data_IF_840175116203
#
_entry.id   IF_840175116203
#
_cell.length_a   1.000
_cell.length_b   1.000
_cell.length_c   1.000
_cell.angle_alpha   90.00
_cell.angle_beta   90.00
_cell.angle_gamma   90.00
#
_symmetry.space_group_name_H-M   'P 1'
#
loop_
_entity.id
_entity.type
_entity.pdbx_description
1 polymer ?
#
# COMPACT_ATOMS: atom_id res chain seq x y z
N UNK A 1 -4.75 26.70 6.93
CA UNK A 1 -3.75 26.95 7.81
C UNK A 1 -2.43 26.47 6.64
N UNK A 2 -1.47 26.95 7.02
CA UNK A 2 0.32 27.10 6.17
C UNK A 2 0.61 25.78 5.92
N UNK A 3 1.81 25.51 4.95
CA UNK A 3 2.54 23.77 4.87
C UNK A 3 3.48 23.94 5.78
N UNK A 4 3.79 24.77 6.66
CA UNK A 4 4.63 24.33 8.11
C UNK A 4 3.69 23.93 9.44
N UNK A 5 3.31 23.03 9.40
CA UNK A 5 2.35 23.22 10.64
C UNK A 5 2.67 21.87 11.86
N UNK A 6 2.68 21.82 12.97
CA UNK A 6 2.67 20.31 13.62
C UNK A 6 1.81 19.33 13.14
N UNK A 7 0.44 19.79 12.75
CA UNK A 7 -0.57 18.74 12.65
C UNK A 7 -1.03 18.49 11.54
N UNK A 8 0.12 19.06 10.38
CA UNK A 8 0.18 18.55 9.10
C UNK A 8 1.43 18.02 8.91
N UNK A 9 0.99 16.89 9.16
CA UNK A 9 2.42 15.66 9.71
C UNK A 9 3.23 15.17 7.90
N UNK A 10 3.95 15.67 7.36
CA UNK A 10 4.37 16.47 5.69
C UNK A 10 4.17 17.83 5.17
N UNK A 11 3.72 18.25 3.95
CA UNK A 11 3.82 19.55 3.58
C UNK A 11 2.35 19.30 3.03
N UNK A 12 0.88 20.14 4.18
CA UNK A 12 0.19 20.33 3.49
C UNK A 12 -0.54 21.34 3.59
N UNK A 13 -0.78 22.49 2.61
CA UNK A 13 -1.65 23.71 3.01
C UNK A 13 -2.93 23.22 3.08
N UNK A 14 -3.93 23.92 3.74
CA UNK A 14 -5.20 23.74 3.39
C UNK A 14 -5.59 25.69 3.49
N UNK A 15 -6.64 25.93 2.63
CA UNK A 15 -7.18 26.70 2.45
C UNK A 15 -8.35 26.70 2.82
N UNK A 16 -8.53 27.50 4.23
CA UNK A 16 -9.99 27.15 5.29
C UNK A 16 -11.08 28.15 4.78
N UNK A 17 -12.13 28.56 4.75
CA UNK A 17 -13.11 29.10 5.03
C UNK A 17 -13.62 29.09 6.65
N UNK A 18 -13.81 30.15 7.26
CA UNK A 18 -14.60 29.82 8.45
C UNK A 18 -15.41 30.79 8.51
N UNK A 19 -16.53 30.92 9.29
CA UNK A 19 -17.58 31.39 10.16
C UNK A 19 -17.73 31.06 11.59
N UNK A 20 -16.32 32.06 12.14
CA UNK A 20 -16.10 31.81 13.25
C UNK A 20 -15.77 30.62 13.81
N UNK A 21 -16.23 29.53 14.50
CA UNK A 21 -15.16 28.43 14.28
C UNK A 21 -15.80 27.36 14.16
N UNK A 22 -17.40 27.70 12.99
CA UNK A 22 -17.26 26.97 11.85
C UNK A 22 -16.80 26.54 10.48
N UNK A 23 -16.26 25.30 10.43
CA UNK A 23 -15.35 25.58 8.88
C UNK A 23 -17.17 24.70 7.74
N UNK A 24 -16.74 26.20 6.54
CA UNK A 24 -17.57 26.38 5.86
C UNK A 24 -17.18 25.59 4.55
N UNK A 25 -15.95 25.40 4.31
CA UNK A 25 -15.59 25.18 3.00
C UNK A 25 -13.81 24.92 3.59
N UNK A 26 -12.78 23.81 2.89
CA UNK A 26 -11.79 23.55 2.91
C UNK A 26 -11.32 23.26 1.35
N UNK A 27 -10.60 23.98 0.92
CA UNK A 27 -10.02 23.65 -0.49
C UNK A 27 -8.06 22.64 0.02
N UNK A 28 -7.91 21.86 0.21
CA UNK A 28 -6.66 21.27 0.46
C UNK A 28 -5.80 21.35 -1.52
N UNK A 29 -4.61 22.41 -0.64
CA UNK A 29 -3.28 22.36 -1.94
C UNK A 29 -2.01 21.87 -1.87
N UNK A 30 -2.46 20.31 -2.90
CA UNK A 30 -1.66 19.34 -2.94
C UNK A 30 -0.71 19.54 -3.72
N UNK A 31 0.13 18.56 -3.69
CA UNK A 31 1.49 18.80 -4.91
C UNK A 31 3.31 18.75 -4.50
N UNK A 32 3.29 19.78 -3.29
CA UNK A 32 4.52 20.07 -2.59
C UNK A 32 5.42 19.61 -2.58
N UNK A 33 5.28 18.09 -2.78
CA UNK A 33 5.99 16.58 -2.59
C UNK A 33 5.89 15.76 -3.57
N UNK A 34 5.26 16.20 -4.72
CA UNK A 34 4.93 15.78 -6.34
C UNK A 34 6.40 15.64 -6.70
N UNK A 35 7.01 14.53 -7.09
CA UNK A 35 8.42 14.03 -7.58
C UNK A 35 8.16 13.70 -8.60
N UNK A 36 7.58 13.29 -9.83
CA UNK A 36 7.07 13.06 -11.20
C UNK A 36 7.39 11.20 -11.37
N UNK A 37 7.15 10.76 -10.22
CA UNK A 37 7.52 9.18 -10.25
C UNK A 37 7.15 8.35 -11.03
N UNK A 38 6.18 8.37 -12.07
CA UNK A 38 5.72 7.87 -13.06
C UNK A 38 6.58 8.36 -13.71
N UNK A 39 7.02 9.28 -14.34
CA UNK A 39 7.44 9.58 -15.39
C UNK A 39 8.73 8.74 -14.86
N UNK A 40 9.80 9.43 -14.01
CA UNK A 40 10.83 8.09 -13.76
C UNK A 40 10.50 7.06 -13.87
N UNK A 41 9.58 6.25 -13.89
CA UNK A 41 9.32 5.22 -13.88
C UNK A 41 9.56 4.32 -15.66
N UNK A 42 9.04 5.05 -16.48
CA UNK A 42 9.01 5.23 -18.03
C UNK A 42 10.51 5.11 -18.61
N UNK A 43 11.00 5.67 -17.62
CA UNK A 43 12.98 5.50 -18.57
C UNK A 43 13.85 5.03 -17.57
N UNK A 44 12.81 3.80 -16.79
CA UNK A 44 14.12 2.55 -15.51
C UNK A 44 13.59 1.36 -16.01
N UNK A 45 14.04 0.09 -16.16
CA UNK A 45 13.77 -1.39 -15.22
C UNK A 45 13.35 -1.20 -14.25
N UNK A 46 11.88 -2.60 -13.89
CA UNK A 46 11.38 -2.57 -12.92
C UNK A 46 12.46 -2.88 -11.79
N UNK A 47 13.72 -3.43 -12.07
CA UNK A 47 14.51 -3.18 -10.77
C UNK A 47 15.07 -2.06 -10.67
N UNK A 48 15.14 -1.27 -11.81
CA UNK A 48 16.23 -0.24 -10.86
C UNK A 48 15.04 1.03 -10.77
N UNK A 49 13.24 0.73 -10.64
CA UNK A 49 12.98 1.46 -10.25
C UNK A 49 12.14 0.97 -8.70
N UNK A 50 12.07 -0.28 -8.34
CA UNK A 50 12.16 -0.65 -7.01
C UNK A 50 12.78 0.28 -5.95
N UNK A 51 13.51 0.50 -5.89
CA UNK A 51 14.23 1.64 -5.07
C UNK A 51 13.30 2.97 -4.86
N UNK A 52 12.77 3.46 -5.70
CA UNK A 52 12.04 4.90 -5.89
C UNK A 52 10.41 4.38 -5.51
N UNK A 53 10.03 3.16 -5.32
CA UNK A 53 8.33 2.58 -5.32
C UNK A 53 8.77 2.35 -3.50
N UNK A 54 9.89 2.33 -2.93
CA UNK A 54 9.83 2.09 -1.27
C UNK A 54 9.71 3.83 -0.64
N UNK A 55 9.76 4.91 -1.78
CA UNK A 55 9.86 6.15 -1.46
C UNK A 55 8.49 6.65 -1.61
N UNK A 56 7.68 5.92 -2.27
CA UNK A 56 6.03 6.60 -2.44
C UNK A 56 5.64 6.47 -1.03
N UNK A 57 5.32 5.49 -0.15
CA UNK A 57 5.17 5.44 1.28
C UNK A 57 6.38 4.90 1.51
N UNK A 58 6.40 6.31 2.69
CA UNK A 58 8.03 5.70 4.01
C UNK A 58 7.71 5.16 4.75
N UNK A 59 6.89 4.48 5.05
CA UNK A 59 5.79 4.05 6.60
C UNK A 59 5.37 2.80 5.99
N UNK A 60 5.41 1.93 5.19
CA UNK A 60 4.85 0.73 4.84
C UNK A 60 5.77 0.85 3.65
N UNK A 61 6.73 1.12 3.17
CA UNK A 61 7.79 0.59 2.87
C UNK A 61 7.60 -1.41 1.60
N UNK A 62 7.44 -1.61 2.12
CA UNK A 62 7.48 -3.33 1.85
C UNK A 62 5.96 -4.08 1.24
N UNK A 63 5.16 -2.97 1.44
CA UNK A 63 3.98 -2.94 0.81
C UNK A 63 3.87 -2.54 -0.99
N UNK A 64 4.43 -1.20 -0.96
CA UNK A 64 4.22 -1.15 -2.15
C UNK A 64 5.69 -1.61 -3.10
N UNK A 65 7.07 -2.12 -2.20
CA UNK A 65 7.81 -3.28 -3.03
C UNK A 65 6.65 -4.63 -3.48
N UNK A 66 6.04 -4.90 -2.54
CA UNK A 66 5.09 -5.68 -2.70
C UNK A 66 3.84 -5.63 -3.90
N UNK A 67 3.85 -4.50 -4.27
CA UNK A 67 2.72 -4.40 -5.30
C UNK A 67 3.48 -4.38 -6.36
N UNK A 68 4.53 -3.93 -6.79
CA UNK A 68 5.25 -3.65 -8.35
C UNK A 68 5.87 -5.08 -8.13
N UNK A 69 6.38 -5.89 -7.19
CA UNK A 69 6.72 -6.86 -7.73
C UNK A 69 5.63 -7.93 -8.34
N UNK A 70 4.50 -7.99 -7.67
CA UNK A 70 3.54 -8.82 -7.69
C UNK A 70 2.77 -8.75 -9.23
N UNK A 71 3.53 -7.66 -9.74
CA UNK A 71 2.68 -7.16 -11.09
C UNK A 71 3.05 -7.89 -12.35
N UNK A 72 4.34 -8.26 -12.19
CA UNK A 72 5.63 -9.04 -13.26
C UNK A 72 5.07 -10.43 -12.85
N UNK A 73 5.24 -10.53 -11.65
CA UNK A 73 5.11 -12.06 -11.24
C UNK A 73 3.92 -12.59 -12.06
N UNK A 74 2.99 -12.06 -11.75
CA UNK A 74 1.47 -12.57 -12.46
C UNK A 74 1.66 -12.69 -13.80
N UNK A 75 2.20 -11.17 -14.32
CA UNK A 75 2.31 -10.89 -16.00
C UNK A 75 3.25 -12.24 -16.80
N UNK A 76 4.13 -12.47 -15.52
CA UNK A 76 5.24 -13.94 -16.16
C UNK A 76 4.88 -14.78 -15.55
N UNK A 77 3.59 -15.11 -15.09
CA UNK A 77 2.96 -16.31 -14.57
C UNK A 77 4.54 -17.20 -13.47
N UNK A 78 5.14 -16.22 -12.89
CA UNK A 78 6.62 -16.67 -12.14
C UNK A 78 5.70 -17.50 -11.02
N UNK A 79 6.01 -18.51 -10.77
CA UNK A 79 5.28 -18.95 -8.81
C UNK A 79 6.17 -18.46 -8.22
N UNK A 80 6.04 -18.02 -6.95
CA UNK A 80 6.71 -17.81 -5.94
C UNK A 80 7.18 -18.98 -4.64
N UNK A 81 8.30 -19.49 -4.58
CA UNK A 81 8.26 -20.70 -3.84
C UNK A 81 7.69 -19.89 -2.20
N UNK A 82 7.15 -21.42 -1.83
CA UNK A 82 6.49 -21.09 -0.21
C UNK A 82 6.84 -20.22 0.65
N UNK A 83 8.08 -21.20 0.79
CA UNK A 83 9.32 -20.20 1.64
C UNK A 83 8.81 -18.58 1.84
N UNK A 84 9.21 -17.93 0.56
CA UNK A 84 9.50 -16.54 0.31
C UNK A 84 8.03 -16.31 0.32
N UNK A 85 6.77 -16.72 0.09
CA UNK A 85 5.41 -15.90 0.33
C UNK A 85 5.33 -15.67 1.76
N UNK A 86 5.47 -17.21 2.38
CA UNK A 86 5.48 -16.95 4.23
C UNK A 86 6.27 -15.83 4.83
N UNK A 87 7.54 -15.38 3.90
CA UNK A 87 8.64 -14.41 4.65
C UNK A 87 7.60 -13.20 3.92
N UNK A 88 7.64 -13.13 2.99
CA UNK A 88 6.77 -11.63 2.65
C UNK A 88 5.15 -11.53 3.38
N UNK A 89 4.79 -12.50 3.76
CA UNK A 89 3.08 -12.58 4.85
C UNK A 89 3.78 -11.78 5.81
N UNK A 90 5.03 -12.43 6.95
CA UNK A 90 5.42 -11.86 7.92
C UNK A 90 5.75 -10.49 7.66
N UNK A 91 6.47 -10.00 6.92
CA UNK A 91 7.14 -8.69 6.43
C UNK A 91 6.59 -7.77 6.17
N UNK A 92 4.95 -8.35 5.67
CA UNK A 92 3.89 -7.18 5.32
C UNK A 92 3.06 -6.79 6.59
N UNK A 93 2.75 -7.88 7.34
CA UNK A 93 2.26 -8.00 8.43
C UNK A 93 2.64 -6.79 10.08
N UNK A 94 4.27 -7.19 9.45
CA UNK A 94 5.03 -6.63 10.58
C UNK A 94 4.74 -4.91 10.07
N UNK A 95 5.17 -4.51 8.88
CA UNK A 95 5.02 -3.25 7.99
C UNK A 95 3.87 -2.63 8.08
N UNK A 96 2.46 -3.40 8.79
CA UNK A 96 0.84 -3.33 8.94
C UNK A 96 1.22 -2.32 10.03
N UNK A 97 1.46 -3.04 11.05
CA UNK A 97 2.33 -2.73 12.70
C UNK A 97 3.14 -1.93 12.61
N UNK A 98 3.73 -1.37 12.01
CA UNK A 98 4.62 -0.29 12.19
C UNK A 98 4.41 1.02 11.49
N UNK A 99 3.12 0.74 10.54
CA UNK A 99 2.34 1.69 9.85
C UNK A 99 1.09 2.14 10.65
N UNK A 100 0.35 1.15 11.36
CA UNK A 100 -0.49 1.53 12.37
C UNK A 100 0.34 2.36 13.58
N UNK A 101 1.13 1.75 14.46
CA UNK A 101 1.83 2.48 15.47
C UNK A 101 2.22 4.10 14.80
N UNK A 102 2.75 3.96 13.52
CA UNK A 102 3.09 5.26 13.56
C UNK A 102 1.79 6.72 13.42
N UNK A 103 0.79 6.08 12.74
CA UNK A 103 -0.43 6.42 12.44
C UNK A 103 -0.90 7.10 13.92
N UNK A 104 -0.76 5.60 14.78
CA UNK A 104 -1.62 6.28 16.46
C UNK A 104 -0.53 7.42 16.88
N UNK A 105 0.81 7.24 17.20
CA UNK A 105 1.49 8.53 17.79
C UNK A 105 0.91 10.27 17.31
N UNK A 106 1.44 10.45 16.37
CA UNK A 106 0.75 11.49 15.74
C UNK A 106 -0.94 11.93 16.41
N UNK A 107 -2.02 11.18 15.98
CA UNK A 107 -2.89 10.93 16.38
C UNK A 107 -3.64 11.81 17.35
N UNK A 108 -3.04 11.03 18.41
CA UNK A 108 -2.93 11.35 20.06
C UNK A 108 -2.39 12.44 20.38
N UNK A 109 -1.27 12.83 19.28
CA UNK A 109 0.05 14.10 19.77
C UNK A 109 -1.34 15.03 19.26
N UNK A 110 -1.33 15.11 18.55
CA UNK A 110 -2.42 16.31 17.61
C UNK A 110 -3.79 16.32 18.64
N UNK A 111 -4.15 15.05 19.36
CA UNK A 111 -5.21 15.59 20.07
C UNK A 111 -4.98 15.97 21.40
N UNK A 112 -3.52 16.15 21.67
CA UNK A 112 -2.67 16.56 22.53
C UNK A 112 -2.18 15.40 23.98
N UNK A 113 -2.35 14.50 23.42
CA UNK A 113 -1.95 13.52 23.84
C UNK A 113 -0.46 12.63 23.90
N UNK A 114 0.51 13.54 24.34
CA UNK A 114 2.20 13.33 24.11
C UNK A 114 2.72 12.34 24.56
N UNK A 115 2.36 11.84 25.70
CA UNK A 115 3.08 10.29 26.51
C UNK A 115 3.04 9.06 25.52
N UNK A 116 1.77 8.92 25.26
CA UNK A 116 1.81 7.63 23.94
C UNK A 116 2.75 7.66 22.87
N UNK A 117 2.68 8.65 22.59
CA UNK A 117 3.56 9.20 20.89
C UNK A 117 4.97 8.52 21.53
N UNK A 118 5.77 8.25 22.66
CA UNK A 118 6.62 7.96 22.91
C UNK A 118 7.36 6.61 23.22
N UNK A 119 5.75 5.27 24.01
CA UNK A 119 5.69 4.24 24.01
C UNK A 119 5.46 3.63 22.46
N UNK A 120 5.02 4.12 21.58
CA UNK A 120 4.37 3.59 20.13
C UNK A 120 5.81 3.25 19.48
N UNK A 121 6.83 4.87 19.67
CA UNK A 121 8.11 5.14 18.85
C UNK A 121 9.08 3.94 19.73
N UNK A 122 8.62 3.05 21.19
CA UNK A 122 9.47 2.37 21.51
C UNK A 122 9.61 0.77 21.13
N UNK A 123 7.91 0.41 20.78
CA UNK A 123 7.34 -0.63 20.03
C UNK A 123 7.91 -0.59 18.38
N UNK A 124 7.97 0.40 17.99
CA UNK A 124 8.28 0.69 16.08
C UNK A 124 9.74 0.29 16.08
N UNK A 125 10.43 1.16 16.95
CA UNK A 125 12.01 0.70 17.12
C UNK A 125 12.47 -0.67 17.27
N UNK A 126 11.70 -2.00 17.94
CA UNK A 126 11.67 -3.40 18.12
C UNK A 126 11.42 -3.45 16.75
N UNK A 127 10.57 -3.09 15.65
CA UNK A 127 10.38 -3.55 14.28
C UNK A 127 10.96 -3.57 13.29
N UNK A 128 11.79 -2.27 13.66
CA UNK A 128 13.20 -1.61 13.04
C UNK A 128 14.07 -2.13 13.03
N UNK A 129 14.75 -3.31 14.26
CA UNK A 129 15.39 -3.95 14.87
C UNK A 129 15.27 -5.36 13.67
N UNK A 130 14.13 -5.81 13.58
CA UNK A 130 14.12 -7.24 13.12
C UNK A 130 14.04 -6.83 11.57
N UNK A 131 13.68 -5.72 10.69
CA UNK A 131 13.85 -5.12 9.54
C UNK A 131 15.34 -5.46 9.30
N UNK A 132 15.98 -4.62 10.20
CA UNK A 132 17.38 -4.34 9.81
C UNK A 132 18.15 -5.68 9.86
N UNK A 133 17.91 -6.41 10.74
CA UNK A 133 18.22 -7.68 11.06
C UNK A 133 18.76 -8.68 9.33
N UNK A 134 17.02 -8.81 9.02
CA UNK A 134 16.88 -9.47 7.88
C UNK A 134 17.14 -8.42 6.71
N UNK A 135 17.50 -7.25 6.17
CA UNK A 135 17.45 -6.39 4.89
C UNK A 135 18.88 -5.90 5.03
N UNK A 136 19.38 -5.52 6.56
CA UNK A 136 20.45 -4.08 6.48
C UNK A 136 20.24 -3.07 6.87
N UNK A 137 19.18 -2.81 6.40
CA UNK A 137 18.55 -1.54 5.95
C UNK A 137 16.94 -1.24 6.86
N UNK A 138 16.80 0.34 7.37
CA UNK A 138 15.64 0.90 8.30
C UNK A 138 14.43 0.80 8.19
N UNK A 139 14.71 1.88 6.71
CA UNK A 139 13.01 2.00 6.29
C UNK A 139 13.26 1.37 4.77
N UNK A 140 14.17 1.33 3.64
CA UNK A 140 14.02 1.62 2.41
C UNK A 140 14.64 0.47 2.12
N UNK A 141 14.06 -0.63 2.87
CA UNK A 141 14.63 -2.52 2.74
C UNK A 141 14.94 -2.61 1.18
N UNK A 142 14.03 -2.93 0.33
CA UNK A 142 14.29 -3.28 -1.17
C UNK A 142 14.75 -4.61 -1.06
N UNK A 143 13.88 -5.02 -0.18
CA UNK A 143 14.16 -6.53 0.29
C UNK A 143 13.18 -7.47 -0.66
N UNK A 144 11.63 -7.36 -1.08
CA UNK A 144 11.21 -8.18 -2.52
C UNK A 144 11.94 -8.31 -3.20
N UNK A 145 11.71 -8.80 -4.29
CA UNK A 145 12.41 -8.90 -5.61
C UNK A 145 11.81 -10.42 -6.52
N UNK A 146 11.93 -10.04 -7.94
CA UNK A 146 10.70 -10.72 -9.09
C UNK A 146 11.15 -12.30 -8.33
N UNK A 147 10.06 -12.72 -7.84
CA UNK A 147 10.41 -14.41 -7.97
C UNK A 147 10.79 -14.63 -6.60
N UNK A 148 10.80 -13.72 -5.41
CA UNK A 148 10.24 -14.19 -4.11
C UNK A 148 11.10 -13.06 -3.76
N UNK A 149 12.49 -13.12 -2.68
CA UNK A 149 13.09 -12.15 -1.53
C UNK A 149 14.29 -11.77 -1.95
N UNK A 150 15.08 -11.00 -1.32
CA UNK A 150 16.13 -10.31 -1.90
C UNK A 150 17.40 -11.83 -1.09
N UNK A 151 17.21 -12.06 -0.06
CA UNK A 151 18.26 -12.32 1.47
C UNK A 151 16.93 -13.38 2.40
N UNK A 152 17.53 -14.57 2.51
CA UNK A 152 17.04 -15.34 3.69
C UNK A 152 17.32 -14.71 4.80
N UNK A 153 16.41 -14.85 6.04
CA UNK A 153 15.94 -14.45 7.71
C UNK A 153 17.50 -15.51 8.10
N UNK A 154 18.23 -14.60 8.70
CA UNK A 154 19.41 -15.02 9.76
C UNK A 154 18.98 -15.69 10.64
N UNK A 155 20.03 -16.69 10.98
CA UNK A 155 19.76 -17.83 11.94
C UNK A 155 19.17 -16.54 13.48
N UNK A 156 18.63 -17.36 13.97
CA UNK A 156 17.72 -16.71 15.37
C UNK A 156 16.78 -15.54 15.22
N UNK A 157 16.53 -15.17 13.87
CA UNK A 157 15.50 -14.21 13.68
C UNK A 157 14.43 -14.22 14.12
N UNK A 158 13.45 -16.26 13.67
CA UNK A 158 12.45 -16.67 14.56
C UNK A 158 12.20 -16.12 15.94
N UNK A 159 13.06 -16.52 16.39
CA UNK A 159 12.71 -16.99 17.85
C UNK A 159 12.77 -15.01 18.33
N UNK A 160 13.47 -14.06 18.15
CA UNK A 160 13.04 -12.64 18.00
C UNK A 160 12.02 -12.10 17.75
N UNK A 161 11.40 -12.85 16.35
CA UNK A 161 10.12 -12.34 15.86
C UNK A 161 9.23 -12.71 16.79
N UNK A 162 9.00 -14.30 17.53
CA UNK A 162 8.26 -14.60 18.56
C UNK A 162 8.38 -13.74 19.29
N UNK A 163 9.54 -13.65 20.52
CA UNK A 163 9.80 -12.87 21.61
C UNK A 163 8.89 -11.52 21.08
N UNK A 164 8.89 -10.48 20.39
CA UNK A 164 8.37 -9.45 19.53
C UNK A 164 7.04 -9.81 19.58
N UNK A 165 6.39 -10.92 19.44
CA UNK A 165 4.93 -10.84 19.01
C UNK A 165 4.52 -10.89 20.62
N UNK A 166 4.86 -11.83 21.50
CA UNK A 166 4.64 -11.79 22.74
C UNK A 166 4.16 -10.72 23.85
N UNK A 167 5.57 -9.79 23.61
CA UNK A 167 5.87 -8.53 24.17
C UNK A 167 5.11 -7.57 23.12
N UNK A 168 4.44 -7.50 22.20
CA UNK A 168 3.23 -6.62 21.51
C UNK A 168 2.01 -6.85 21.88
N UNK A 169 1.38 -7.67 21.68
CA UNK A 169 0.22 -7.75 22.51
C UNK A 169 0.41 -7.44 24.21
N UNK A 170 1.16 -7.54 24.65
CA UNK A 170 0.92 -6.38 25.84
C UNK A 170 0.60 -5.51 25.87
N UNK A 171 1.99 -4.85 25.09
CA UNK A 171 1.57 -3.48 24.40
C UNK A 171 0.30 -2.77 23.92
N UNK A 172 -0.25 -3.58 23.13
CA UNK A 172 -1.71 -3.04 22.32
C UNK A 172 -2.77 -3.47 23.63
N UNK A 173 -2.60 -4.45 24.67
CA UNK A 173 -3.48 -4.51 25.65
C UNK A 173 -3.56 -3.06 26.40
N UNK A 174 -1.90 -2.95 26.84
CA UNK A 174 -1.86 -1.50 27.96
C UNK A 174 -2.68 -0.46 27.30
N UNK A 175 -2.25 -0.06 25.49
CA UNK A 175 -2.82 1.11 24.53
C UNK A 175 -4.16 1.16 24.44
N UNK A 176 -4.97 -0.06 24.26
CA UNK A 176 -6.64 -0.05 24.63
C UNK A 176 -6.79 0.15 26.48
N UNK A 177 -6.19 0.07 26.78
CA UNK A 177 -6.26 0.72 28.69
C UNK A 177 -6.20 2.05 28.65
N UNK A 178 -4.82 2.68 28.14
CA UNK A 178 -4.79 3.94 28.02
C UNK A 178 -5.57 4.57 27.42
N UNK A 179 -6.05 4.45 26.36
CA UNK A 179 -6.51 5.18 25.49
C UNK A 179 -8.32 5.12 25.43
N UNK A 180 -8.66 3.83 24.76
CA UNK A 180 -9.82 3.50 24.61
C UNK A 180 -11.07 3.82 25.84
N UNK A 181 -10.35 4.10 26.97
CA UNK A 181 -11.43 4.23 28.25
C UNK A 181 -11.21 5.68 28.41
N UNK A 182 -10.59 6.38 27.91
CA UNK A 182 -10.54 8.21 28.44
C UNK A 182 -11.45 8.71 28.20
N UNK A 183 -12.22 8.86 29.02
CA UNK A 183 -13.79 9.93 28.88
C UNK A 183 -13.24 11.18 27.65
N UNK A 184 -11.74 11.97 28.01
CA UNK A 184 -11.17 13.06 27.22
C UNK A 184 -10.68 12.72 25.63
N UNK A 185 -10.57 11.31 25.61
CA UNK A 185 -10.83 10.81 23.74
C UNK A 185 -11.86 10.83 23.33
N UNK A 186 -12.56 9.91 24.03
CA UNK A 186 -14.14 9.45 23.84
C UNK A 186 -15.33 11.23 23.44
N UNK A 187 -14.94 11.86 23.97
CA UNK A 187 -15.73 13.52 23.76
C UNK A 187 -15.14 13.83 22.25
N UNK A 188 -13.35 13.57 21.85
CA UNK A 188 -12.99 14.45 20.80
C UNK A 188 -13.27 13.85 19.76
N UNK A 189 -13.33 12.14 19.65
CA UNK A 189 -13.48 11.68 18.77
C UNK A 189 -14.78 10.62 17.92
N UNK A 190 -15.03 10.68 19.55
CA UNK A 190 -16.96 10.20 19.30
C UNK A 190 -17.86 10.77 18.53
N UNK A 191 -18.49 10.81 17.45
CA UNK A 191 -19.52 11.04 16.17
C UNK A 191 -18.50 12.13 15.56
N UNK A 192 -17.21 11.89 15.24
CA UNK A 192 -16.62 13.40 14.66
C UNK A 192 -16.12 12.74 13.44
N UNK A 193 -16.60 13.50 12.13
CA UNK A 193 -16.27 12.63 10.58
C UNK A 193 -17.14 11.34 10.25
N UNK A 194 -18.10 11.44 11.00
CA UNK A 194 -18.90 10.49 9.68
C UNK A 194 -19.12 10.12 9.13
N UNK A 195 -19.22 9.01 7.95
CA UNK A 195 -19.24 8.86 6.56
C UNK A 195 -19.92 7.83 6.45
N UNK A 196 -21.49 7.96 5.81
CA UNK A 196 -21.91 6.64 5.37
C UNK A 196 -21.58 6.16 4.53
N UNK A 197 -22.53 4.91 4.64
CA UNK A 197 -22.11 3.59 3.33
C UNK A 197 -22.12 3.77 2.07
N UNK A 198 -23.32 4.71 2.01
CA UNK A 198 -23.33 4.64 0.02
C UNK A 198 -22.15 6.09 0.13
N UNK A 199 -21.70 6.82 0.66
CA UNK A 199 -20.43 8.06 0.69
C UNK A 199 -19.39 7.41 0.27
N UNK A 200 -19.18 6.38 1.55
CA UNK A 200 -17.84 5.70 1.07
C UNK A 200 -17.11 5.18 -0.15
N UNK A 201 -18.71 4.46 -0.90
CA UNK A 201 -18.61 3.63 -2.15
C UNK A 201 -18.29 4.76 -3.21
N UNK A 202 -19.51 6.11 -3.08
CA UNK A 202 -19.25 7.28 -4.19
C UNK A 202 -17.59 7.84 -4.33
N UNK A 203 -17.34 8.13 -3.18
CA UNK A 203 -16.08 8.73 -2.64
C UNK A 203 -15.00 7.57 -3.40
N UNK A 204 -15.24 6.17 -3.38
CA UNK A 204 -13.97 5.46 -3.65
C UNK A 204 -13.29 5.18 -1.95
N UNK A 205 -13.26 5.15 -1.18
CA UNK A 205 -12.60 5.02 -0.05
C UNK A 205 -12.38 3.36 0.54
N UNK A 206 -11.41 3.24 0.65
CA UNK A 206 -10.80 1.97 1.32
C UNK A 206 -10.22 1.70 2.55
N UNK A 207 -10.51 0.08 2.97
CA UNK A 207 -9.21 -0.42 4.02
C UNK A 207 -10.62 -0.06 5.75
N UNK A 208 -9.34 0.69 6.67
CA UNK A 208 -10.49 1.46 7.90
C UNK A 208 -11.08 1.83 7.68
N UNK A 209 -11.65 2.82 6.62
CA UNK A 209 -12.41 4.07 6.07
C UNK A 209 -13.84 2.92 5.59
N UNK A 210 -13.69 2.11 4.76
CA UNK A 210 -14.69 1.38 4.41
C UNK A 210 -15.35 0.34 5.37
N UNK A 211 -14.37 -0.17 6.26
CA UNK A 211 -14.84 -1.68 7.31
C UNK A 211 -15.44 -0.55 8.64
N UNK A 212 -15.20 0.57 9.19
CA UNK A 212 -15.10 1.59 10.27
C UNK A 212 -17.07 2.04 9.60
N UNK A 213 -17.43 1.95 8.81
CA UNK A 213 -18.89 2.46 7.56
C UNK A 213 -19.64 1.08 7.22
N UNK A 214 -19.13 -0.09 8.11
CA UNK A 214 -19.96 -1.65 7.97
C UNK A 214 -19.83 -2.11 6.96
N UNK A 215 -19.07 -2.14 5.76
CA UNK A 215 -18.57 -2.58 5.14
C UNK A 215 -17.51 -4.01 5.25
N UNK A 216 -17.86 -5.38 5.35
CA UNK A 216 -16.81 -6.34 5.25
C UNK A 216 -16.06 -6.66 4.04
N UNK A 217 -15.06 -5.92 3.55
CA UNK A 217 -14.22 -5.83 2.30
C UNK A 217 -12.97 -5.88 2.87
N UNK A 218 -12.45 -6.92 2.60
CA UNK A 218 -10.73 -6.92 2.79
C UNK A 218 -10.19 -7.69 1.61
N UNK A 219 -9.43 -7.04 0.65
CA UNK A 219 -8.57 -7.96 -0.75
C UNK A 219 -7.44 -8.89 -0.10
N UNK A 220 -7.01 -9.09 0.90
CA UNK A 220 -6.97 -10.46 2.14
C UNK A 220 -7.61 -11.47 1.37
N UNK A 221 -8.83 -11.27 1.72
CA UNK A 221 -9.84 -12.70 1.50
C UNK A 221 -10.51 -13.10 0.11
N UNK A 222 -10.26 -11.82 -0.68
CA UNK A 222 -10.88 -11.58 -1.93
C UNK A 222 -10.05 -11.88 -3.11
N UNK A 223 -8.61 -11.40 -2.97
CA UNK A 223 -7.82 -11.71 -4.19
C UNK A 223 -6.80 -12.94 -3.82
N UNK A 224 -6.79 -12.73 -2.69
CA UNK A 224 -5.98 -15.01 -2.24
C UNK A 224 -4.70 -14.38 -2.50
N UNK A 225 -4.45 -13.38 -2.68
CA UNK A 225 -2.45 -13.30 -2.61
C UNK A 225 -1.87 -13.86 -1.86
N UNK A 226 -0.68 -13.82 -2.14
CA UNK A 226 0.63 -14.56 -1.56
C UNK A 226 -0.07 -15.86 -0.78
N UNK A 227 -0.13 -15.83 0.63
CA UNK A 227 -0.57 -17.38 1.18
C UNK A 227 -1.68 -16.81 2.79
N UNK A 228 -2.13 -15.79 2.27
CA UNK A 228 -3.12 -15.44 3.05
C UNK A 228 -4.35 -16.44 3.95
N UNK A 229 -4.60 -17.58 2.84
CA UNK A 229 -5.90 -18.45 3.25
C UNK A 229 -5.30 -19.56 3.55
N UNK A 230 -4.04 -19.41 4.28
CA UNK A 230 -3.61 -20.57 4.64
C UNK A 230 -3.77 -20.56 6.57
N UNK A 231 -3.70 -18.90 6.91
CA UNK A 231 -3.84 -18.54 8.11
C UNK A 231 -4.95 -18.21 8.79
N UNK A 232 -5.85 -18.72 9.59
CA UNK A 232 -6.41 -17.94 10.38
C UNK A 232 -6.83 -16.52 11.43
N UNK A 233 -7.65 -15.74 10.84
CA UNK A 233 -7.40 -14.94 10.73
C UNK A 233 -9.10 -13.97 10.67
N UNK A 234 -9.67 -12.93 11.73
CA UNK A 234 -10.76 -12.35 11.21
C UNK A 234 -10.63 -10.78 10.75
N UNK A 235 -11.36 -10.36 9.71
CA UNK A 235 -11.77 -8.77 9.64
C UNK A 235 -12.80 -7.90 10.25
N UNK A 236 -11.78 -7.37 10.52
CA UNK A 236 -12.35 -6.08 12.24
C UNK A 236 -13.06 -5.20 11.05
N UNK A 237 -14.43 -4.91 11.82
CA UNK A 237 -15.11 -3.97 11.33
C UNK A 237 -15.77 -3.54 12.00
N UNK A 238 -16.65 -1.97 11.65
CA UNK A 238 -17.48 -1.35 13.19
C UNK A 238 -18.39 -0.63 12.02
N UNK A 239 -19.90 -0.28 12.66
CA UNK A 239 -20.78 0.40 11.89
C UNK A 239 -21.19 1.63 12.11
N UNK A 240 -20.47 2.47 13.26
CA UNK A 240 -20.92 4.09 13.38
C UNK A 240 -20.30 4.61 12.25
N UNK A 241 -19.15 4.59 11.83
CA UNK A 241 -18.80 5.28 10.30
C UNK A 241 -17.69 6.53 10.87
N UNK A 242 -17.48 6.43 12.36
CA UNK A 242 -16.89 7.85 13.07
C UNK A 242 -15.60 7.55 12.82
N UNK A 243 -14.76 8.18 13.55
CA UNK A 243 -13.41 8.51 13.69
C UNK A 243 -12.76 7.57 15.10
N UNK A 244 -13.84 7.57 15.81
CA UNK A 244 -14.12 6.38 16.99
C UNK A 244 -13.48 4.61 16.76
N UNK A 245 -14.74 4.40 15.53
CA UNK A 245 -14.77 3.08 14.78
C UNK A 245 -13.50 2.53 14.17
N UNK A 246 -13.26 3.68 13.12
CA UNK A 246 -11.43 4.34 12.80
C UNK A 246 -10.45 3.39 13.27
N UNK A 247 -10.72 4.01 14.55
CA UNK A 247 -9.68 3.29 15.70
C UNK A 247 -9.64 2.39 16.23
N UNK A 248 -10.77 2.01 16.48
CA UNK A 248 -11.47 0.69 16.89
C UNK A 248 -10.66 -0.30 16.03
N UNK A 249 -10.83 -0.39 14.43
CA UNK A 249 -10.77 -0.97 13.69
C UNK A 249 -9.03 -1.06 13.48
N UNK A 250 -8.60 -0.25 13.74
CA UNK A 250 -6.92 0.22 13.10
C UNK A 250 -6.13 -1.25 14.20
N UNK A 251 -6.72 -0.33 15.97
CA UNK A 251 -6.28 -1.31 17.10
C UNK A 251 -6.68 -3.11 16.94
N UNK A 252 -7.93 -3.34 16.57
CA UNK A 252 -8.26 -4.78 15.89
C UNK A 252 -7.09 -5.52 14.86
N UNK A 253 -6.95 -4.48 14.01
CA UNK A 253 -6.24 -5.32 13.08
C UNK A 253 -4.91 -5.63 13.44
N UNK A 254 -4.21 -4.26 14.06
CA UNK A 254 -2.62 -4.55 14.57
C UNK A 254 -2.95 -5.78 15.58
N UNK A 255 -3.78 -6.70 16.68
CA UNK A 255 -3.72 -7.88 16.81
C UNK A 255 -4.38 -8.75 16.33
N UNK A 256 -4.82 -8.66 15.40
CA UNK A 256 -5.06 -9.52 13.95
C UNK A 256 -3.54 -10.01 13.59
N UNK A 257 -2.95 -9.00 12.79
CA UNK A 257 -2.04 -8.96 12.35
C UNK A 257 -0.71 -9.98 13.02
N UNK A 258 -0.93 -9.84 14.55
CA UNK A 258 -0.12 -10.45 15.21
C UNK A 258 -0.24 -11.93 15.50
N UNK A 259 -1.52 -12.36 15.43
CA UNK A 259 -1.90 -13.97 15.20
C UNK A 259 -1.49 -14.30 13.66
N UNK A 260 -1.50 -13.55 12.86
CA UNK A 260 -1.46 -13.92 11.43
C UNK A 260 0.06 -14.17 11.56
N UNK A 261 1.25 -13.31 11.96
CA UNK A 261 3.03 -13.27 12.35
C UNK A 261 3.03 -14.86 13.19
N UNK A 262 2.54 -14.49 13.90
CA UNK A 262 2.49 -16.16 14.89
C UNK A 262 2.12 -17.56 14.11
N UNK A 263 1.29 -17.60 13.56
CA UNK A 263 0.77 -18.87 12.97
C UNK A 263 1.94 -18.57 11.79
N UNK A 264 2.22 -17.74 11.19
CA UNK A 264 3.56 -17.74 9.91
C UNK A 264 4.88 -18.34 10.48
N UNK A 265 5.25 -17.86 11.42
CA UNK A 265 6.30 -18.04 12.36
C UNK A 265 6.46 -19.68 12.55
N UNK A 266 5.55 -20.23 12.90
CA UNK A 266 5.30 -21.54 13.41
C UNK A 266 5.23 -22.14 12.44
N UNK A 267 4.56 -22.11 11.01
CA UNK A 267 4.43 -23.07 9.87
C UNK A 267 5.53 -22.31 9.51
N UNK A 268 6.20 -22.28 8.83
CA UNK A 268 7.29 -21.58 7.76
C UNK A 268 7.90 -22.50 7.75
N UNK A 269 7.92 -23.22 5.86
CA UNK A 269 8.41 -24.12 5.19
C UNK A 269 9.75 -23.78 4.98
N UNK A 270 10.47 -25.05 5.01
CA UNK A 270 11.60 -25.15 4.30
C UNK A 270 11.70 -25.25 3.02
N UNK A 271 12.91 -24.65 2.48
CA UNK A 271 12.83 -23.98 0.69
C UNK A 271 14.17 -22.86 0.61
N UNK A 272 13.93 -22.99 -0.87
CA UNK A 272 14.23 -22.21 -1.66
C UNK A 272 13.47 -20.71 -1.25
N UNK A 273 14.23 -19.55 -0.98
CA UNK A 273 13.93 -18.11 -0.65
C UNK A 273 13.44 -17.73 -2.03
N UNK A 274 13.62 -17.94 -3.36
CA UNK A 274 13.99 -17.08 -4.44
C UNK A 274 13.98 -17.82 -5.75
N UNK A 275 13.16 -17.92 -6.47
CA UNK A 275 12.67 -18.99 -7.72
C UNK A 275 14.30 -18.77 -8.52
N UNK A 276 15.01 -20.22 -8.18
CA UNK A 276 15.80 -20.24 -8.62
C UNK A 276 15.67 -19.87 -10.96
N UNK A 277 14.70 -20.69 -11.34
CA UNK A 277 14.75 -20.66 -12.49
C UNK A 277 14.81 -19.24 -12.91
N UNK A 278 14.38 -18.07 -12.87
CA UNK A 278 14.03 -16.75 -12.91
C UNK A 278 16.34 -16.62 -13.58
N UNK A 279 17.00 -17.09 -12.56
CA UNK A 279 18.52 -16.88 -12.58
C UNK A 279 18.78 -17.75 -13.87
N UNK A 280 18.03 -18.45 -14.33
CA UNK A 280 18.50 -19.65 -15.70
C UNK A 280 18.26 -18.90 -16.68
N UNK A 281 17.62 -17.65 -17.03
CA UNK A 281 17.17 -17.29 -18.57
C UNK A 281 18.76 -16.78 -19.11
N UNK A 282 19.71 -17.38 -18.34
CA UNK A 282 21.59 -16.74 -18.74
C UNK A 282 22.72 -17.57 -18.87
N UNK A 283 22.45 -18.90 -17.91
CA UNK A 283 23.74 -19.22 -17.96
C UNK A 283 23.59 -21.04 -18.03
N UNK A 284 24.68 -21.40 -18.14
CA UNK A 284 25.27 -22.92 -18.56
C UNK A 284 25.49 -23.31 -17.55
N UNK A 285 25.56 -24.59 -16.84
CA UNK A 285 26.11 -25.35 -15.43
C UNK A 285 27.07 -24.95 -15.50
N UNK A 286 27.52 -24.19 -14.09
CA UNK A 286 28.96 -24.52 -13.88
C UNK A 286 29.94 -23.96 -14.38
N UNK A 287 30.27 -22.79 -14.73
CA UNK A 287 31.78 -22.33 -15.30
C UNK A 287 32.77 -22.91 -14.14
N UNK A 288 33.98 -23.47 -14.88
CA UNK A 288 35.55 -23.10 -14.08
C UNK A 288 36.00 -21.99 -12.87
N UNK A 289 36.20 -22.11 -11.97
CA UNK A 289 36.59 -20.83 -11.02
C UNK A 289 37.35 -19.80 -11.60
N UNK A 290 38.42 -20.29 -12.91
CA UNK A 290 39.01 -19.80 -13.74
C UNK A 290 39.13 -19.24 -14.91
N UNK A 291 37.88 -19.58 -15.07
CA UNK A 291 37.08 -18.92 -16.95
C UNK A 291 37.23 -17.47 -16.93
N UNK A 292 37.29 -17.23 -17.92
CA UNK A 292 36.99 -15.83 -18.37
C UNK A 292 35.96 -15.36 -18.18
N UNK A 293 35.15 -16.33 -18.78
CA UNK A 293 33.31 -15.71 -18.05
C UNK A 293 33.13 -15.77 -16.27
N UNK A 294 33.55 -16.63 -15.53
CA UNK A 294 33.52 -16.31 -14.19
C UNK A 294 33.95 -14.82 -13.69
N UNK A 295 34.85 -14.53 -14.33
CA UNK A 295 35.32 -12.62 -14.36
C UNK A 295 33.89 -11.96 -14.16
N UNK A 296 33.58 -12.16 -15.16
CA UNK A 296 32.23 -11.27 -15.42
C UNK A 296 31.21 -11.62 -14.85
N UNK A 297 30.66 -12.58 -14.60
CA UNK A 297 29.59 -13.65 -13.30
C UNK A 297 29.61 -12.85 -12.28
N UNK A 298 30.89 -11.77 -11.79
CA UNK A 298 31.49 -11.11 -10.20
C UNK A 298 30.28 -10.16 -10.22
N UNK A 299 29.55 -9.14 -11.17
CA UNK A 299 28.71 -8.28 -11.68
C UNK A 299 27.35 -8.85 -12.19
N UNK A 300 26.62 -8.76 -11.17
CA UNK A 300 25.17 -9.34 -11.23
C UNK A 300 24.65 -8.45 -12.60
N UNK A 301 24.74 -8.69 -13.64
CA UNK A 301 23.89 -7.66 -14.22
C UNK A 301 22.33 -7.46 -14.16
N UNK A 302 21.70 -6.88 -13.80
CA UNK A 302 20.05 -6.38 -13.99
C UNK A 302 19.71 -7.49 -15.09
N UNK A 303 18.25 -8.79 -14.31
CA UNK A 303 17.78 -9.27 -15.24
C UNK A 303 17.06 -8.51 -15.81
N UNK A 304 17.07 -8.59 -17.23
CA UNK A 304 16.19 -7.63 -18.16
C UNK A 304 15.19 -8.79 -18.42
N UNK A 305 13.72 -9.06 -17.85
CA UNK A 305 12.72 -9.88 -18.05
C UNK A 305 12.33 -9.73 -19.62
N UNK A 306 11.87 -10.36 -20.47
CA UNK A 306 11.53 -10.11 -21.51
C UNK A 306 10.15 -10.97 -21.02
N UNK A 307 9.08 -9.59 -20.31
CA UNK A 307 7.54 -9.62 -20.16
C UNK A 307 6.72 -9.75 -21.19
N UNK A 308 5.24 -10.45 -21.33
CA UNK A 308 4.41 -9.95 -22.30
C UNK A 308 3.57 -8.90 -22.38
N UNK A 309 3.75 -7.64 -23.58
CA UNK A 309 2.96 -6.84 -24.00
C UNK A 309 1.71 -6.68 -23.36
N UNK A 310 1.14 -6.72 -22.22
CA UNK A 310 0.09 -6.87 -21.42
C UNK A 310 -0.14 -5.58 -20.59
N UNK A 311 -1.53 -4.82 -20.14
CA UNK A 311 -2.29 -4.08 -19.46
C UNK A 311 -2.49 -4.93 -18.03
N UNK A 312 -1.60 -4.82 -17.25
CA UNK A 312 -2.42 -5.50 -15.84
C UNK A 312 -2.40 -4.39 -14.39
N UNK A 313 -3.41 -4.62 -14.14
CA UNK A 313 -3.96 -3.71 -12.74
C UNK A 313 -3.70 -4.64 -11.06
N UNK A 314 -2.71 -4.09 -10.79
CA UNK A 314 -2.62 -4.80 -9.24
C UNK A 314 -2.80 -4.42 -8.22
N UNK A 315 -3.80 -5.16 -7.25
CA UNK A 315 -4.41 -4.30 -6.12
C UNK A 315 -4.43 -4.81 -4.69
N UNK A 316 -3.39 -3.89 -4.03
CA UNK A 316 -2.76 -4.58 -2.77
C UNK A 316 -3.64 -3.51 -1.54
N UNK A 317 -3.93 -4.13 -0.28
CA UNK A 317 -4.69 -2.95 0.78
C UNK A 317 -2.79 -2.38 1.34
N UNK A 318 -2.37 -1.34 1.31
CA UNK A 318 -1.74 -0.14 1.90
C UNK A 318 -2.31 0.36 3.17
N UNK A 319 -1.53 0.56 3.71
CA UNK A 319 -1.33 1.53 5.05
C UNK A 319 -0.73 2.72 4.90
N UNK A 320 -1.16 4.34 4.92
CA UNK A 320 0.05 5.00 4.63
C UNK A 320 -1.15 6.70 5.58
N UNK A 321 -0.03 7.39 5.80
CA UNK A 321 0.29 7.96 7.19
C UNK A 321 -1.13 9.14 6.98
N UNK A 322 -0.93 10.26 5.62
CA UNK A 322 -1.84 11.48 5.52
C UNK A 322 -2.98 12.05 6.23
N UNK A 323 -3.88 10.88 5.93
CA UNK A 323 -5.37 11.42 6.97
C UNK A 323 -6.21 10.32 7.48
N UNK A 324 -5.47 9.07 7.94
CA UNK A 324 -5.94 8.19 8.70
C UNK A 324 -6.96 7.67 7.23
N UNK A 325 -6.30 7.20 6.01
CA UNK A 325 -7.08 6.74 4.87
C UNK A 325 -5.66 5.58 4.94
N UNK A 326 -6.47 4.33 4.66
CA UNK A 326 -5.78 3.09 4.08
C UNK A 326 -6.56 2.76 2.71
N UNK A 327 -5.35 2.41 1.87
CA UNK A 327 -5.24 2.72 -0.05
C UNK A 327 -5.72 1.18 -0.31
N UNK A 328 -6.34 1.35 -1.05
CA UNK A 328 -5.91 0.55 -2.41
C UNK A 328 -5.51 0.88 -3.44
N UNK A 329 -4.14 0.52 -3.51
CA UNK A 329 -3.18 1.18 -4.15
C UNK A 329 -3.65 0.30 -5.46
N UNK A 330 -3.72 0.94 -6.45
CA UNK A 330 -3.86 0.58 -7.92
C UNK A 330 -2.63 0.52 -8.44
N UNK A 331 -1.67 -0.29 -8.94
CA UNK A 331 -0.19 -0.46 -10.16
C UNK A 331 -1.15 -0.51 -11.42
N UNK A 332 -1.11 0.13 -12.14
CA UNK A 332 -1.61 -0.28 -13.66
C UNK A 332 -0.04 -0.11 -14.29
N UNK A 333 0.35 -1.84 -14.34
CA UNK A 333 1.89 -1.81 -15.20
C UNK A 333 1.65 -2.19 -16.70
N UNK A 334 2.14 -1.07 -17.95
CA UNK A 334 2.47 -1.64 -18.78
C UNK A 334 3.61 -1.74 -19.32
N UNK A 335 4.09 -3.42 -19.24
CA UNK A 335 5.59 -3.69 -19.73
C UNK A 335 5.42 -3.39 -21.27
N UNK A 336 6.87 -3.50 -22.08
CA UNK A 336 7.02 -3.40 -23.37
C UNK A 336 7.70 -5.03 -23.50
N UNK A 337 7.98 -5.37 -24.47
CA UNK A 337 8.58 -6.99 -24.46
C UNK A 337 10.05 -6.95 -23.55
N UNK A 338 10.42 -6.07 -23.41
CA UNK A 338 12.01 -5.89 -23.17
C UNK A 338 12.03 -5.94 -21.36
N UNK A 339 10.67 -5.74 -20.54
CA UNK A 339 10.86 -5.90 -19.15
C UNK A 339 11.11 -4.27 -18.90
N UNK A 340 10.94 -3.25 -19.37
CA UNK A 340 10.76 -2.02 -19.41
C UNK A 340 9.18 -1.65 -18.76
N UNK A 341 9.40 -0.44 -18.08
CA UNK A 341 7.84 0.00 -17.63
C UNK A 341 7.74 0.97 -19.06
N UNK A 342 6.51 0.73 -20.33
CA UNK A 342 5.96 1.92 -20.95
C UNK A 342 4.84 2.81 -19.94
N UNK A 343 4.44 2.03 -19.57
CA UNK A 343 3.63 3.02 -18.51
C UNK A 343 3.77 2.53 -17.17
N UNK A 344 3.49 3.16 -16.03
CA UNK A 344 3.63 2.86 -14.80
C UNK A 344 2.12 3.79 -13.66
N UNK A 345 1.22 3.88 -13.78
CA UNK A 345 0.59 4.61 -13.21
C UNK A 345 -0.06 4.34 -11.55
N UNK A 346 0.20 5.01 -10.63
CA UNK A 346 -0.31 4.97 -9.27
C UNK A 346 -1.66 5.52 -8.65
N UNK A 347 -2.41 5.03 -8.44
CA UNK A 347 -3.86 5.54 -8.27
C UNK A 347 -4.11 5.29 -6.40
N UNK A 348 -4.05 6.65 -6.05
CA UNK A 348 -4.13 6.24 -4.35
C UNK A 348 -5.56 7.04 -3.92
N UNK A 349 -6.24 6.15 -3.13
CA UNK A 349 -7.18 6.23 -2.95
C UNK A 349 -7.46 8.07 -1.91
N UNK A 350 -6.36 8.31 -1.22
CA UNK A 350 -6.46 9.38 -0.66
C UNK A 350 -7.07 10.52 -1.53
N UNK A 351 -6.26 10.73 -3.31
CA UNK A 351 -6.74 11.46 -4.19
C UNK A 351 -7.93 11.46 -4.43
N UNK A 352 -9.16 10.39 -3.80
CA UNK A 352 -10.36 10.57 -4.73
C UNK A 352 -10.48 10.00 -6.52
N UNK A 353 -11.88 10.03 -6.47
CA UNK A 353 -11.97 9.60 -7.92
C UNK A 353 -11.49 10.90 -8.73
N UNK A 354 -11.88 12.29 -8.59
CA UNK A 354 -11.49 13.43 -9.33
C UNK A 354 -10.43 13.86 -9.55
N UNK A 355 -9.42 12.71 -10.12
CA UNK A 355 -8.55 12.97 -11.24
C UNK A 355 -8.18 11.89 -11.87
N UNK A 356 -9.74 11.51 -12.50
CA UNK A 356 -9.52 11.04 -13.83
C UNK A 356 -9.44 11.83 -15.41
N UNK A 357 -8.29 12.78 -14.90
CA UNK A 357 -7.84 13.59 -15.60
C UNK A 357 -6.79 12.48 -16.49
N UNK A 358 -7.16 11.90 -17.54
CA UNK A 358 -6.28 11.21 -18.46
C UNK A 358 -5.69 11.60 -19.24
N UNK A 359 -4.18 11.12 -18.97
CA UNK A 359 -3.04 11.72 -19.81
C UNK A 359 -3.18 10.13 -21.15
N UNK A 360 -3.80 10.71 -21.69
CA UNK A 360 -3.59 10.07 -23.24
C UNK A 360 -2.34 10.60 -23.80
N UNK A 361 -1.13 9.73 -23.39
CA UNK A 361 -0.14 10.10 -24.66
C UNK A 361 -0.48 9.14 -25.58
N UNK A 362 -0.50 9.64 -26.56
CA UNK A 362 -0.93 8.62 -28.26
C UNK A 362 -0.21 7.10 -28.30
N UNK A 363 -1.09 6.43 -28.04
CA UNK A 363 -0.88 5.20 -28.01
C UNK A 363 -1.15 5.09 -29.98
N UNK A 364 -0.52 3.95 -30.70
CA UNK A 364 -0.79 4.19 -32.18
C UNK A 364 -1.75 3.71 -32.57
N UNK A 365 -2.61 4.11 -33.73
CA UNK A 365 -4.17 4.35 -34.17
C UNK A 365 -4.29 2.80 -34.35
N UNK A 366 -3.60 1.64 -34.29
CA UNK A 366 -4.30 0.48 -34.82
C UNK A 366 -4.76 -0.47 -34.03
N UNK A 367 -4.80 0.14 -32.63
CA UNK A 367 -5.84 -0.57 -31.67
C UNK A 367 -7.25 -0.45 -30.82
N UNK A 368 -7.44 0.89 -31.59
CA UNK A 368 -8.73 1.64 -31.30
C UNK A 368 -10.17 0.56 -31.91
N UNK A 369 -10.02 -0.71 -32.82
CA UNK A 369 -10.71 -0.73 -33.55
C UNK A 369 -11.76 -1.96 -32.80
N UNK A 370 -10.92 -2.62 -31.44
CA UNK A 370 -11.61 -3.87 -30.94
C UNK A 370 -12.22 -3.43 -29.85
N UNK A 371 -12.90 -2.28 -29.05
CA UNK A 371 -13.62 -2.49 -27.98
C UNK A 371 -14.37 -1.25 -27.94
N UNK A 372 -15.19 -0.94 -29.00
CA UNK A 372 -16.08 -0.04 -28.82
C UNK A 372 -17.46 -1.13 -29.05
N UNK A 373 -17.98 -1.51 -28.10
CA UNK A 373 -19.39 -1.73 -28.25
C UNK A 373 -20.51 -0.16 -27.69
N UNK A 374 -21.19 0.12 -28.05
CA UNK A 374 -21.68 1.17 -27.16
C UNK A 374 -22.90 0.54 -26.41
N UNK A 375 -23.35 1.27 -25.33
CA UNK A 375 -24.22 1.09 -24.07
C UNK A 375 -25.52 0.89 -24.56
N UNK A 376 -26.47 0.06 -24.07
CA UNK A 376 -27.65 0.03 -24.62
C UNK A 376 -28.48 1.44 -24.19
N UNK A 377 -29.44 1.48 -24.70
CA UNK A 377 -29.79 3.31 -24.51
C UNK A 377 -30.89 3.07 -23.58
N UNK A 378 -31.47 3.94 -22.47
CA UNK A 378 -32.29 3.82 -21.46
C UNK A 378 -33.93 3.31 -21.62
N UNK A 379 -34.66 3.12 -20.59
CA UNK A 379 -36.34 2.96 -20.72
C UNK A 379 -36.91 3.79 -21.23
N UNK A 380 -37.99 3.95 -21.24
CA UNK A 380 -38.85 5.32 -22.56
C UNK A 380 -39.20 6.14 -20.79
N UNK A 381 -39.55 6.01 -19.80
CA UNK A 381 -40.28 6.39 -18.48
C UNK A 381 -39.99 7.24 -17.52
N UNK A 382 -38.58 8.20 -18.02
CA UNK A 382 -38.10 8.92 -17.16
C UNK A 382 -37.85 10.38 -17.80
N UNK A 383 -38.80 11.39 -17.71
CA UNK A 383 -38.57 13.18 -17.84
C UNK A 383 -37.59 13.43 -17.32
N UNK A 384 -36.65 14.12 -18.12
CA UNK A 384 -35.88 14.49 -17.40
C UNK A 384 -35.74 16.37 -16.60
N UNK A 385 -35.55 16.50 -15.38
CA UNK A 385 -35.46 17.26 -14.68
C UNK A 385 -34.61 18.66 -14.88
N UNK A 386 -35.14 19.75 -15.23
CA UNK A 386 -34.35 20.95 -15.95
C UNK A 386 -33.41 21.23 -15.13
N UNK A 387 -32.64 20.83 -13.94
CA UNK A 387 -32.03 21.20 -13.13
C UNK A 387 -30.79 20.35 -13.56
N UNK A 388 -30.42 19.75 -13.77
CA UNK A 388 -29.45 18.99 -14.15
C UNK A 388 -28.95 18.94 -15.96
N UNK A 389 -28.49 20.17 -15.84
CA UNK A 389 -27.74 20.44 -17.25
C UNK A 389 -26.89 19.61 -17.95
N UNK A 390 -26.95 18.78 -18.73
CA UNK A 390 -25.58 17.66 -19.22
C UNK A 390 -25.52 18.88 -20.26
N UNK A 391 -23.93 19.13 -20.07
CA UNK A 391 -23.23 19.71 -21.34
C UNK A 391 -22.08 19.17 -21.90
N UNK A 392 -22.57 18.32 -23.05
CA UNK A 392 -21.37 17.54 -23.88
C UNK A 392 -20.37 18.48 -24.02
N UNK A 393 -19.45 18.14 -23.26
CA UNK A 393 -17.78 18.63 -23.36
C UNK A 393 -17.17 17.59 -24.50
N UNK A 394 -17.13 17.40 -25.48
CA UNK A 394 -16.27 17.59 -26.89
C UNK A 394 -16.15 19.04 -27.41
N UNK A 395 -14.51 18.95 -26.94
CA UNK A 395 -13.68 20.28 -27.82
C UNK A 395 -12.75 20.08 -27.17
N UNK A 396 -11.78 20.69 -28.02
CA UNK A 396 -10.26 20.76 -28.28
C UNK A 396 -9.64 21.51 -27.20
N UNK A 397 -9.11 21.28 -25.78
CA UNK A 397 -8.40 22.22 -24.87
C UNK A 397 -7.57 23.18 -25.10
N UNK A 398 -7.57 23.94 -24.69
CA UNK A 398 -6.45 25.16 -24.24
C UNK A 398 -5.48 24.38 -23.20
N UNK A 399 -4.51 24.29 -23.26
CA UNK A 399 -3.08 24.26 -22.42
C UNK A 399 -3.18 25.40 -21.49
N UNK A 400 -3.52 25.15 -19.78
CA UNK A 400 -2.73 26.00 -18.81
C UNK A 400 -1.67 25.06 -18.27
#
# INVERSE_FOLDING_TARGET
MGPHHPSMHGVLRLVVTLDGEDVIDCEPILGYLHRGMEKIAENRTIIQYLPYVTRWDYLATMFTEAITVNGPERLGNIQVPKRASYIRVIMLELSRIASHLLWLGPFMADIGAQTPFFYIFRERELVYDLFEAATGMRMMHNYFRIGGVAADLPYGWIDKGLDFCDYFLTGVTEYQKLITRNPIFLERVEGVGIIGRDEVINWGLSGPMLRASGIQWDLRKIDHYECYDEFDWEVQWQKEGDSLARYLVRIGEMAESIKIIQQALEGIPGGPYENLEIRYFDRKRYPEWHDFEYRFISKKPSPTFELPKQELYNLMPVLALDVGLTWLDVVLTVVDGVGDFLYCRFDSSCIGCSFHASIRVSVAPSLQQSLCHPPPPPPPDLDPDPRLGWVPWCGPGRSI
#
